data_IF_148291603542
#
_entry.id   IF_148291603542
#
_cell.length_a   1.000
_cell.length_b   1.000
_cell.length_c   1.000
_cell.angle_alpha   90.00
_cell.angle_beta   90.00
_cell.angle_gamma   90.00
#
_symmetry.space_group_name_H-M   'P 1'
#
loop_
_entity.id
_entity.type
_entity.pdbx_description
1 polymer ?
#
# COMPACT_ATOMS: atom_id res chain seq x y z
N UNK A 1 9.74 -8.80 6.62
CA UNK A 1 8.63 -7.87 6.34
C UNK A 1 8.34 -6.80 6.33
N UNK A 2 9.60 -6.26 5.03
CA UNK A 2 9.47 -5.15 4.42
C UNK A 2 9.52 -4.88 3.26
N UNK A 3 9.05 -5.93 2.68
CA UNK A 3 9.28 -5.94 1.21
C UNK A 3 8.28 -5.31 0.66
N UNK A 4 6.96 -5.23 0.63
CA UNK A 4 5.70 -4.44 0.02
C UNK A 4 6.02 -2.77 0.41
N UNK A 5 6.58 -2.73 1.76
CA UNK A 5 7.39 -1.59 1.73
C UNK A 5 8.49 -1.00 0.89
N UNK A 6 9.43 -1.54 0.86
CA UNK A 6 10.46 -1.17 -0.14
C UNK A 6 10.28 -1.58 -1.46
N UNK A 7 9.61 -2.25 -2.22
CA UNK A 7 8.97 -2.47 -3.50
C UNK A 7 8.20 -1.63 -4.10
N UNK A 8 6.98 -0.96 -3.25
CA UNK A 8 6.03 -0.21 -3.51
C UNK A 8 5.96 0.94 -3.08
N UNK A 9 5.67 1.05 -1.51
CA UNK A 9 6.15 2.74 -0.77
C UNK A 9 6.98 3.11 -0.70
N UNK A 10 8.11 2.82 -0.97
CA UNK A 10 9.53 3.55 -1.12
C UNK A 10 9.83 3.64 -2.77
N UNK A 11 9.24 2.96 -3.79
CA UNK A 11 9.45 3.61 -5.12
C UNK A 11 8.52 3.63 -5.80
N UNK A 12 7.34 4.08 -5.46
CA UNK A 12 6.21 4.26 -6.36
C UNK A 12 5.91 5.84 -5.35
N UNK A 13 5.62 6.51 -6.96
CA UNK A 13 4.80 7.41 -5.75
C UNK A 13 3.44 7.67 -5.11
N UNK A 14 2.88 8.59 -4.59
CA UNK A 14 1.67 8.32 -3.51
C UNK A 14 0.45 8.79 -4.50
N UNK A 15 0.50 9.18 -5.85
CA UNK A 15 -0.19 9.26 -6.59
C UNK A 15 -0.29 8.07 -7.99
N UNK A 16 0.01 7.01 -7.53
CA UNK A 16 -0.08 5.41 -8.51
C UNK A 16 -0.94 4.91 -7.95
N UNK A 17 -1.67 4.85 -8.98
CA UNK A 17 -3.30 4.33 -8.57
C UNK A 17 -2.81 2.42 -8.20
N UNK A 18 -3.83 1.91 -7.69
CA UNK A 18 -4.40 0.51 -7.35
C UNK A 18 -5.22 -0.08 -7.44
N UNK A 19 -5.39 -1.15 -8.13
CA UNK A 19 -6.62 -1.90 -9.25
C UNK A 19 -6.78 -3.17 -8.14
N UNK A 20 -7.59 -3.00 -7.26
CA UNK A 20 -8.06 -4.31 -6.58
C UNK A 20 -8.78 -5.11 -7.09
N UNK A 21 -8.77 -6.54 -7.16
CA UNK A 21 -9.73 -7.91 -7.71
C UNK A 21 -11.51 -7.42 -7.02
N UNK A 22 -11.45 -6.61 -5.79
CA UNK A 22 -12.59 -6.42 -5.15
C UNK A 22 -12.25 -4.87 -4.57
N UNK A 23 -13.64 -4.24 -4.64
CA UNK A 23 -13.78 -2.71 -4.07
C UNK A 23 -13.49 -1.74 -4.81
N UNK A 24 -13.05 -0.56 -4.46
CA UNK A 24 -13.10 0.55 -5.41
C UNK A 24 -11.44 0.49 -5.39
N UNK A 25 -10.89 1.65 -6.74
CA UNK A 25 -9.51 2.02 -6.55
C UNK A 25 -9.51 2.72 -6.09
N UNK A 26 -8.12 2.49 -5.86
CA UNK A 26 -7.41 3.40 -4.82
C UNK A 26 -5.78 4.23 -5.05
N UNK A 27 -5.45 4.54 -3.69
CA UNK A 27 -3.56 5.07 -4.52
C UNK A 27 -2.88 4.40 -3.34
N UNK A 28 -1.69 4.36 -3.43
CA UNK A 28 -0.55 4.41 -2.52
C UNK A 28 -0.81 5.27 -1.51
N UNK A 29 -1.00 6.41 -1.75
CA UNK A 29 -1.23 7.56 -0.97
C UNK A 29 -2.02 7.22 -0.17
N UNK A 30 -3.17 7.07 -0.27
CA UNK A 30 -4.80 6.34 0.65
C UNK A 30 -4.41 5.47 1.16
N UNK A 31 -3.55 4.32 1.05
CA UNK A 31 -3.56 3.09 1.48
C UNK A 31 -2.15 3.57 2.59
N UNK A 32 -1.12 4.45 2.35
CA UNK A 32 -0.12 4.36 2.89
C UNK A 32 -0.10 4.17 4.56
N UNK A 33 -1.17 5.21 5.08
CA UNK A 33 -1.57 4.89 6.54
C UNK A 33 -1.67 3.98 7.19
N UNK A 34 -2.54 3.01 6.62
CA UNK A 34 -2.76 1.82 6.69
C UNK A 34 -1.86 0.38 6.81
N UNK A 35 -0.36 0.93 6.56
CA UNK A 35 0.89 0.30 6.83
C UNK A 35 1.44 -0.43 8.17
N UNK A 36 0.98 0.49 9.25
CA UNK A 36 1.43 -0.09 10.39
C UNK A 36 0.20 -0.95 10.98
N UNK A 37 -0.64 -1.09 10.88
CA UNK A 37 -2.26 -1.84 11.31
C UNK A 37 -1.34 -3.30 10.61
N UNK A 38 -1.60 -2.85 9.17
CA UNK A 38 -1.47 -4.37 8.29
C UNK A 38 -0.14 -4.49 8.64
N UNK A 39 1.13 -3.86 9.16
CA UNK A 39 2.23 -4.67 9.85
C UNK A 39 2.15 -5.52 10.72
N UNK A 40 1.12 -5.11 11.67
CA UNK A 40 0.68 -5.65 13.18
C UNK A 40 -0.30 -7.04 13.00
N UNK A 41 -1.05 -7.59 11.46
CA UNK A 41 -1.40 -7.96 11.16
C UNK A 41 -0.83 -8.81 10.32
N UNK A 42 0.71 -8.71 10.08
CA UNK A 42 1.41 -9.55 9.11
C UNK A 42 1.62 -9.00 7.83
N UNK A 43 0.69 -7.79 7.01
CA UNK A 43 0.06 -7.76 5.94
C UNK A 43 -0.48 -9.26 5.41
#
# INVERSE_FOLDING_TARGET
>A
IDDVERKLFKRLPDDTWVYPGHGDDTTLGTERPQLPEWRSRGW
#
